data_IF_705830434508
#
_entry.id   IF_705830434508
#
_cell.length_a   1.000
_cell.length_b   1.000
_cell.length_c   1.000
_cell.angle_alpha   90.00
_cell.angle_beta   90.00
_cell.angle_gamma   90.00
#
_symmetry.space_group_name_H-M   'P 1'
#
loop_
_entity.id
_entity.type
_entity.pdbx_description
1 polymer ?
#
# COMPACT_ATOMS: atom_id res chain seq x y z
N UNK A 1 22.96 -5.49 -6.59
CA UNK A 1 21.55 -5.24 -7.02
C UNK A 1 21.16 -5.00 -7.74
N UNK A 2 21.42 -4.42 -8.47
CA UNK A 2 21.27 -4.06 -10.06
C UNK A 2 20.06 -4.52 -10.87
N UNK A 3 20.20 -5.62 -11.29
CA UNK A 3 19.48 -6.57 -11.91
C UNK A 3 17.98 -6.73 -10.84
N UNK A 4 17.59 -6.86 -10.22
CA UNK A 4 17.00 -6.84 -9.10
C UNK A 4 16.14 -5.27 -9.07
N UNK A 5 17.08 -4.38 -8.82
CA UNK A 5 15.98 -2.97 -8.92
C UNK A 5 15.80 -2.53 -10.44
N UNK A 6 16.36 -3.01 -11.76
CA UNK A 6 15.71 -3.36 -12.63
C UNK A 6 14.52 -3.98 -12.55
N UNK A 7 14.66 -5.10 -12.34
CA UNK A 7 13.28 -6.19 -12.50
C UNK A 7 12.25 -5.72 -12.05
N UNK A 8 12.54 -4.28 -10.60
CA UNK A 8 11.58 -3.57 -9.81
C UNK A 8 10.71 -2.62 -11.06
N UNK A 9 12.09 -1.99 -11.93
CA UNK A 9 11.46 -0.72 -12.50
C UNK A 9 10.54 -1.37 -13.29
N UNK A 10 10.87 -2.08 -14.03
CA UNK A 10 10.22 -2.99 -15.31
C UNK A 10 8.74 -3.43 -14.62
N UNK A 11 8.70 -4.30 -13.67
CA UNK A 11 7.57 -4.38 -13.35
C UNK A 11 6.20 -2.91 -13.42
N UNK A 12 6.91 -1.78 -12.27
CA UNK A 12 6.21 -0.82 -11.96
C UNK A 12 5.88 -0.26 -13.64
N UNK A 13 6.54 0.07 -14.27
CA UNK A 13 6.21 0.13 -15.72
C UNK A 13 5.21 -0.18 -15.90
N UNK A 14 5.51 -1.46 -16.07
CA UNK A 14 4.33 -2.40 -16.99
C UNK A 14 2.76 -2.48 -15.81
N UNK A 15 2.89 -1.81 -14.57
CA UNK A 15 1.74 -2.01 -13.53
C UNK A 15 1.01 -1.08 -13.57
N UNK A 16 1.44 0.33 -14.19
CA UNK A 16 1.14 1.75 -14.38
C UNK A 16 -0.55 1.49 -15.60
N UNK A 17 -0.18 0.47 -16.41
CA UNK A 17 -1.36 -0.06 -16.98
C UNK A 17 -2.56 -0.52 -16.93
N UNK A 18 -2.19 -0.38 -15.70
CA UNK A 18 -4.03 -1.51 -14.57
C UNK A 18 -4.77 -0.79 -14.78
N UNK A 19 -5.88 -1.44 -15.34
CA UNK A 19 -7.18 -0.61 -15.28
C UNK A 19 -7.91 0.03 -14.14
N UNK A 20 -7.74 -0.40 -13.28
CA UNK A 20 -7.34 0.84 -11.70
C UNK A 20 -7.58 1.85 -12.29
N UNK A 21 -5.99 1.93 -12.25
CA UNK A 21 -5.84 3.48 -13.10
C UNK A 21 -6.42 4.51 -13.70
N UNK A 22 -6.98 4.27 -14.94
CA UNK A 22 -7.31 5.12 -15.62
C UNK A 22 -9.36 5.17 -15.59
N UNK A 23 -9.94 4.17 -14.09
CA UNK A 23 -11.28 4.41 -13.92
C UNK A 23 -11.32 5.59 -13.04
N UNK A 24 -10.35 5.77 -12.10
CA UNK A 24 -10.26 6.54 -11.05
C UNK A 24 -10.06 8.05 -12.11
N UNK A 25 -10.04 8.48 -13.26
CA UNK A 25 -9.43 9.38 -13.94
C UNK A 25 -10.36 10.58 -13.96
N UNK A 26 -11.66 10.05 -14.29
CA UNK A 26 -13.41 11.20 -14.32
C UNK A 26 -14.05 10.64 -13.42
N UNK A 27 -13.34 10.75 -12.08
CA UNK A 27 -14.67 10.09 -10.73
C UNK A 27 -14.95 11.96 -10.23
N UNK A 28 -16.27 12.05 -10.36
CA UNK A 28 -17.18 12.75 -9.61
C UNK A 28 -16.13 13.14 -7.98
N UNK A 29 -16.41 14.26 -7.45
CA UNK A 29 -16.52 14.23 -6.36
C UNK A 29 -17.33 13.58 -5.95
N UNK A 30 -18.78 13.62 -5.85
CA UNK A 30 -19.81 12.70 -4.76
C UNK A 30 -19.32 11.66 -5.15
N UNK A 31 -18.63 11.24 -5.92
CA UNK A 31 -18.04 9.44 -6.20
C UNK A 31 -16.93 9.29 -5.28
N UNK A 32 -16.11 10.20 -5.74
CA UNK A 32 -15.05 10.50 -4.65
C UNK A 32 -15.48 9.89 -2.95
N UNK A 33 -16.11 10.95 -2.63
CA UNK A 33 -16.75 10.82 -1.48
C UNK A 33 -16.87 9.05 -1.23
N UNK A 34 -17.45 8.44 -1.49
CA UNK A 34 -17.79 6.91 -1.67
C UNK A 34 -16.68 6.07 -1.31
N UNK A 35 -15.76 6.18 -2.23
CA UNK A 35 -14.73 5.82 -2.70
C UNK A 35 -13.95 5.34 -1.36
N UNK A 36 -13.27 6.58 -0.87
CA UNK A 36 -12.71 7.39 0.07
C UNK A 36 -13.43 6.27 1.73
N UNK A 37 -14.89 6.28 1.83
CA UNK A 37 -15.34 5.93 2.84
C UNK A 37 -15.36 4.42 2.35
N UNK A 38 -15.55 3.70 1.13
CA UNK A 38 -15.16 2.13 1.35
C UNK A 38 -13.99 1.82 1.10
N UNK A 39 -12.80 2.79 0.85
CA UNK A 39 -11.53 1.74 0.73
C UNK A 39 -10.95 2.05 2.07
N UNK A 40 -11.07 3.63 2.81
CA UNK A 40 -10.85 3.25 4.17
C UNK A 40 -10.56 2.52 5.09
N UNK A 41 -11.29 1.59 5.70
CA UNK A 41 -11.96 0.57 6.35
C UNK A 41 -11.17 -0.37 6.24
N UNK A 42 -11.50 -1.12 4.85
CA UNK A 42 -10.97 -2.16 3.92
C UNK A 42 -8.67 -1.78 3.85
N UNK A 43 -8.56 -0.56 4.21
CA UNK A 43 -7.33 -0.59 4.07
C UNK A 43 -6.76 -0.45 5.62
N UNK A 44 -7.32 -0.76 6.71
CA UNK A 44 -6.72 -1.08 8.14
C UNK A 44 -5.76 -1.78 8.62
N UNK A 45 -6.22 -3.12 7.76
CA UNK A 45 -5.79 -4.07 7.87
C UNK A 45 -4.09 -4.20 7.38
N UNK A 46 -4.35 -3.23 5.80
CA UNK A 46 -3.28 -2.97 5.63
C UNK A 46 -2.13 -2.24 6.12
N UNK A 47 -2.84 -1.27 6.38
CA UNK A 47 -1.73 0.02 7.31
C UNK A 47 -1.30 -0.55 8.46
N UNK A 48 -2.08 -1.11 9.30
CA UNK A 48 -1.84 -1.91 10.72
C UNK A 48 -0.90 -3.30 10.22
N UNK A 49 -1.03 -4.33 9.50
CA UNK A 49 -0.37 -4.83 8.79
C UNK A 49 1.28 -4.15 8.69
N UNK A 50 1.40 -3.23 7.80
CA UNK A 50 2.11 -2.64 7.22
C UNK A 50 3.51 -2.66 8.01
N UNK A 51 3.06 -1.78 8.96
CA UNK A 51 3.88 -1.30 10.36
C UNK A 51 4.04 -2.28 11.33
N UNK A 52 3.47 -3.63 11.73
CA UNK A 52 4.07 -4.87 12.03
C UNK A 52 4.72 -5.33 11.05
N UNK A 53 4.85 -5.84 9.75
CA UNK A 53 5.96 -6.55 8.69
C UNK A 53 7.15 -4.94 9.10
N UNK A 54 7.09 -4.36 8.97
CA UNK A 54 8.15 -3.01 9.23
C UNK A 54 9.05 -3.28 10.49
N UNK A 55 8.13 -3.31 12.00
CA UNK A 55 9.08 -3.64 13.25
C UNK A 55 9.47 -5.36 13.59
N UNK A 56 8.57 -6.23 12.74
CA UNK A 56 9.27 -7.37 13.17
C UNK A 56 9.79 -8.31 12.29
N UNK A 57 9.52 -7.94 10.99
CA UNK A 57 10.58 -8.78 9.96
C UNK A 57 11.50 -8.29 9.19
N UNK A 58 11.27 -6.77 9.09
CA UNK A 58 12.60 -6.11 8.42
C UNK A 58 13.44 -4.88 9.20
N UNK A 59 13.13 -4.66 10.64
CA UNK A 59 14.02 -4.36 11.07
C UNK A 59 15.03 -4.96 11.62
N UNK A 60 16.12 -4.97 11.88
CA UNK A 60 17.45 -5.01 12.44
C UNK A 60 17.68 -4.40 14.12
N UNK A 61 17.45 -5.66 15.20
CA UNK A 61 17.64 -5.21 16.24
C UNK A 61 18.50 -4.57 16.75
N UNK A 62 19.26 -5.12 16.44
CA UNK A 62 21.12 -5.06 16.22
C UNK A 62 21.95 -4.73 15.02
N UNK A 63 21.71 -3.62 13.93
CA UNK A 63 22.22 -3.35 12.97
C UNK A 63 23.69 -3.28 12.79
N UNK A 64 24.24 -4.05 12.23
CA UNK A 64 25.81 -4.60 11.91
C UNK A 64 26.33 -4.16 11.28
N UNK A 65 26.06 -3.38 9.79
CA UNK A 65 26.46 -3.06 8.80
C UNK A 65 25.68 -1.64 8.04
N UNK A 66 26.04 -0.96 7.65
CA UNK A 66 25.23 0.36 6.76
C UNK A 66 24.29 -0.16 5.90
N UNK A 67 23.99 -1.77 5.77
CA UNK A 67 22.91 -2.05 4.40
C UNK A 67 21.86 -1.99 6.12
N UNK A 68 21.97 -2.84 6.60
CA UNK A 68 20.75 -2.71 7.96
C UNK A 68 20.50 -1.72 8.63
N UNK A 69 21.76 -0.31 8.61
CA UNK A 69 21.24 0.77 9.49
C UNK A 69 20.44 1.45 8.17
N UNK A 70 20.84 1.50 6.97
CA UNK A 70 19.80 2.04 5.47
C UNK A 70 18.48 1.49 5.70
N UNK A 71 18.58 0.16 6.34
CA UNK A 71 16.78 -0.33 6.38
C UNK A 71 16.43 0.01 7.81
N UNK A 72 16.86 -0.08 8.87
CA UNK A 72 16.25 0.52 10.02
C UNK A 72 15.55 1.80 9.56
N UNK A 73 16.52 2.54 9.34
CA UNK A 73 16.22 4.32 9.33
C UNK A 73 14.87 4.40 8.64
N UNK A 74 14.62 3.49 6.99
CA UNK A 74 13.34 3.66 6.36
C UNK A 74 12.41 3.11 7.02
N UNK A 75 12.50 1.74 7.60
CA UNK A 75 11.53 1.25 8.48
C UNK A 75 10.55 1.93 9.19
N UNK A 76 11.86 2.75 10.08
CA UNK A 76 11.49 3.00 11.47
C UNK A 76 10.13 4.35 11.14
N UNK A 77 10.14 5.14 9.57
CA UNK A 77 9.61 6.04 9.40
C UNK A 77 8.61 5.58 9.15
N UNK A 78 8.53 4.30 7.95
CA UNK A 78 7.30 3.55 7.64
C UNK A 78 6.04 2.97 8.53
N UNK A 79 6.91 2.74 9.55
CA UNK A 79 5.90 2.36 10.77
C UNK A 79 5.20 3.30 11.38
N UNK A 80 5.72 4.77 11.28
CA UNK A 80 4.78 5.51 11.71
C UNK A 80 3.62 5.51 11.10
N UNK A 81 3.37 5.45 9.65
CA UNK A 81 2.12 5.48 8.70
C UNK A 81 0.91 4.72 9.15
N UNK A 82 0.48 4.26 9.87
CA UNK A 82 -0.53 3.82 10.20
C UNK A 82 -1.60 4.90 11.04
N UNK A 83 -0.73 5.63 11.65
CA UNK A 83 -1.23 7.04 12.91
C UNK A 83 -2.31 7.70 11.51
N UNK A 84 -1.54 7.80 10.36
CA UNK A 84 -2.31 8.60 8.95
C UNK A 84 -3.68 8.42 8.48
N UNK A 85 -3.33 6.48 8.70
CA UNK A 85 -4.47 6.05 8.77
C UNK A 85 -5.74 5.88 9.63
N UNK A 86 -5.46 6.05 11.06
CA UNK A 86 -6.20 6.62 11.77
C UNK A 86 -6.81 8.15 11.85
N UNK A 87 -6.12 8.89 11.11
CA UNK A 87 -6.40 9.83 10.84
C UNK A 87 -7.42 10.41 9.86
N UNK A 88 -7.31 9.51 8.73
CA UNK A 88 -8.01 9.50 7.78
C UNK A 88 -9.57 8.96 8.10
N UNK A 89 -10.13 7.67 8.86
CA UNK A 89 -10.90 7.35 9.58
C UNK A 89 -11.22 7.79 9.63
N UNK A 90 -10.65 9.01 10.93
CA UNK A 90 -11.82 10.26 11.70
C UNK A 90 -12.21 11.02 10.97
N UNK A 91 -11.04 11.62 10.00
CA UNK A 91 -11.64 12.50 8.71
C UNK A 91 -13.22 12.46 8.18
N UNK A 92 -13.29 11.25 7.88
CA UNK A 92 -14.22 10.35 7.00
C UNK A 92 -15.58 10.06 7.47
N UNK A 93 -15.30 10.05 8.33
CA UNK A 93 -16.40 9.39 9.65
C UNK A 93 -16.86 8.33 9.17
N UNK A 94 -16.17 7.35 9.45
CA UNK A 94 -15.67 5.93 8.06
C UNK A 94 -16.62 5.36 9.19
N UNK A 95 -16.08 6.22 10.47
CA UNK A 95 -17.40 5.50 11.67
C UNK A 95 -19.14 5.16 10.69
N UNK A 96 -19.13 5.78 9.74
CA UNK A 96 -20.94 6.03 9.74
C UNK A 96 -21.37 4.20 8.79
N UNK A 97 -20.05 3.77 8.54
CA UNK A 97 -20.03 2.55 7.43
C UNK A 97 -19.58 1.34 8.74
N UNK A 98 -18.73 2.00 9.50
CA UNK A 98 -18.19 1.20 10.72
C UNK A 98 -18.01 1.72 12.21
N UNK A 99 -19.60 1.82 12.40
CA UNK A 99 -20.45 2.88 13.88
C UNK A 99 -20.24 2.14 15.37
N UNK A 100 -19.32 0.51 15.28
CA UNK A 100 -19.10 0.25 16.00
C UNK A 100 -18.19 -0.69 16.00
N UNK A 101 -16.96 -1.12 17.18
CA UNK A 101 -15.96 -2.38 16.87
C UNK A 101 -16.80 -3.53 15.84
N UNK A 102 -17.83 -3.77 16.29
CA UNK A 102 -18.42 -5.28 15.07
C UNK A 102 -18.42 -5.04 14.06
N UNK A 103 -19.08 -3.78 13.46
CA UNK A 103 -18.82 -3.36 11.98
C UNK A 103 -17.88 -3.11 11.87
N UNK A 104 -16.99 -2.59 12.08
CA UNK A 104 -15.16 -2.47 11.63
C UNK A 104 -14.95 -3.71 11.75
N UNK A 105 -15.19 -4.78 12.64
CA UNK A 105 -14.91 -6.35 12.54
C UNK A 105 -14.86 -6.98 11.58
N UNK A 106 -16.13 -6.96 11.20
CA UNK A 106 -16.84 -7.87 9.99
C UNK A 106 -16.58 -6.85 8.95
N UNK A 107 -16.11 -5.78 8.27
CA UNK A 107 -15.68 -5.35 7.74
C UNK A 107 -14.36 -5.84 6.91
N UNK A 108 -13.81 -5.57 7.98
CA UNK A 108 -12.00 -5.99 7.53
C UNK A 108 -12.05 -7.50 7.38
N UNK A 109 -13.22 -8.52 8.15
CA UNK A 109 -12.67 -9.93 8.26
C UNK A 109 -14.13 -10.70 7.52
N UNK A 110 -14.72 -9.96 7.10
CA UNK A 110 -15.50 -10.92 5.73
C UNK A 110 -15.01 -11.18 4.71
N UNK A 111 -15.37 -11.61 3.76
CA UNK A 111 -15.47 -11.86 2.62
C UNK A 111 -14.36 -10.81 1.44
N UNK A 112 -15.38 -9.61 2.27
CA UNK A 112 -14.94 -8.29 1.19
C UNK A 112 -13.75 -7.77 1.44
N UNK A 113 -13.29 -8.02 2.86
CA UNK A 113 -12.08 -7.85 3.29
C UNK A 113 -10.40 -8.53 3.12
N UNK A 114 -11.06 -9.94 2.32
CA UNK A 114 -10.45 -11.16 2.28
C UNK A 114 -9.19 -10.86 1.04
N UNK A 115 -9.34 -9.96 -0.03
CA UNK A 115 -8.26 -9.42 -0.83
C UNK A 115 -7.06 -8.51 -0.29
N UNK A 116 -7.74 -8.00 0.36
CA UNK A 116 -6.64 -7.10 1.58
C UNK A 116 -6.28 -8.10 2.61
N UNK A 117 -6.15 -8.84 3.24
CA UNK A 117 -6.05 -9.69 4.16
C UNK A 117 -5.25 -10.38 3.55
N UNK A 118 -5.28 -11.38 2.08
CA UNK A 118 -4.73 -12.88 1.63
C UNK A 118 -3.33 -11.70 0.99
N UNK A 119 -3.53 -10.39 0.47
CA UNK A 119 -2.48 -9.45 0.19
C UNK A 119 -1.34 -9.80 1.05
N UNK A 120 -1.67 -8.87 2.10
CA UNK A 120 -1.42 -8.77 3.42
C UNK A 120 -0.13 -9.95 3.89
N UNK A 121 -0.75 -10.89 4.03
CA UNK A 121 -0.16 -12.38 4.54
C UNK A 121 0.55 -12.65 3.49
N UNK A 122 0.47 -12.31 2.47
CA UNK A 122 1.59 -12.80 1.09
C UNK A 122 2.58 -11.90 1.18
N UNK A 123 2.62 -10.38 1.62
CA UNK A 123 3.67 -9.28 2.10
C UNK A 123 4.25 -10.33 3.24
N UNK A 124 3.76 -10.43 4.35
CA UNK A 124 4.41 -11.27 5.53
C UNK A 124 5.01 -12.45 5.26
N UNK A 125 4.79 -13.21 4.57
CA UNK A 125 5.08 -14.20 4.21
C UNK A 125 6.73 -14.57 3.32
N UNK A 126 6.47 -12.75 1.95
CA UNK A 126 7.81 -12.65 1.99
C UNK A 126 8.72 -11.79 2.91
N UNK A 127 8.59 -11.30 3.81
CA UNK A 127 9.02 -10.47 4.68
C UNK A 127 9.89 -11.76 5.49
N UNK A 128 8.93 -12.72 5.48
CA UNK A 128 9.40 -13.93 6.68
C UNK A 128 11.08 -14.50 6.34
N UNK A 129 10.54 -14.92 4.60
CA UNK A 129 11.25 -15.19 3.86
C UNK A 129 12.67 -14.85 3.48
N UNK A 130 12.69 -13.71 3.94
CA UNK A 130 14.17 -12.69 3.71
C UNK A 130 15.15 -13.09 4.31
N UNK A 131 15.04 -13.64 5.77
CA UNK A 131 15.65 -13.79 6.71
C UNK A 131 16.40 -12.69 7.66
N UNK A 132 17.71 -13.20 7.65
CA UNK A 132 18.68 -11.92 8.20
C UNK A 132 19.43 -10.82 7.09
N UNK A 133 19.10 -11.75 5.74
CA UNK A 133 19.88 -11.54 4.47
C UNK A 133 19.29 -9.56 3.79
N UNK A 134 19.89 -8.40 4.00
CA UNK A 134 19.63 -7.60 4.29
C UNK A 134 19.32 -7.04 2.34
N UNK A 135 19.86 -8.13 1.73
CA UNK A 135 19.75 -7.82 0.09
C UNK A 135 18.26 -8.04 -0.40
N UNK A 136 17.84 -9.54 0.22
CA UNK A 136 16.67 -9.88 0.10
C UNK A 136 15.27 -9.09 1.05
N UNK A 137 15.54 -8.56 2.14
CA UNK A 137 15.01 -7.41 2.57
C UNK A 137 14.73 -6.09 1.85
N UNK A 138 16.05 -5.56 1.49
CA UNK A 138 15.68 -4.42 0.46
C UNK A 138 14.44 -4.86 -1.29
N UNK A 139 15.12 -6.54 -1.60
CA UNK A 139 14.45 -6.33 -2.58
C UNK A 139 12.85 -6.44 -2.08
N UNK A 140 12.30 -7.26 -1.23
CA UNK A 140 11.55 -7.05 -1.16
C UNK A 140 10.58 -5.99 -0.35
N UNK A 141 11.15 -5.17 -0.06
CA UNK A 141 10.59 -3.18 0.67
C UNK A 141 10.60 -2.85 -0.77
N UNK A 142 11.42 -2.57 -1.55
CA UNK A 142 11.73 -1.98 -2.93
C UNK A 142 10.70 -2.06 -3.81
N UNK A 143 9.88 -3.77 -3.55
CA UNK A 143 9.01 -4.28 -4.23
C UNK A 143 7.30 -3.46 -3.44
N UNK A 144 7.06 -3.60 -2.52
CA UNK A 144 6.34 -2.92 -1.62
C UNK A 144 6.14 -1.75 -1.89
N UNK A 145 7.56 -0.87 -1.80
CA UNK A 145 7.26 0.79 -1.74
C UNK A 145 6.84 1.09 -3.22
N UNK A 146 7.26 0.63 -4.35
CA UNK A 146 7.20 0.63 -5.91
C UNK A 146 6.03 0.61 -6.17
N UNK A 147 5.61 -0.20 -5.38
CA UNK A 147 3.61 -0.36 -5.67
C UNK A 147 2.48 0.45 -4.71
N UNK A 148 2.86 0.40 -3.66
CA UNK A 148 2.14 1.53 -3.13
C UNK A 148 2.51 3.15 -3.48
N UNK A 149 3.76 3.38 -3.82
CA UNK A 149 3.64 4.28 -4.63
C UNK A 149 3.16 4.81 -5.54
N UNK A 150 2.62 4.21 -6.43
CA UNK A 150 1.97 3.73 -7.97
C UNK A 150 0.24 4.10 -7.27
N UNK A 151 -0.11 3.09 -6.58
CA UNK A 151 -2.14 3.41 -5.82
C UNK A 151 -1.86 4.41 -4.94
N UNK A 152 -0.94 5.04 -4.24
CA UNK A 152 -0.96 6.17 -3.17
C UNK A 152 -0.90 7.37 -4.33
N UNK A 153 0.24 7.54 -5.40
CA UNK A 153 -0.01 8.79 -6.02
C UNK A 153 -1.62 8.78 -6.68
N UNK A 154 -2.17 8.05 -7.32
CA UNK A 154 -3.32 7.66 -7.93
C UNK A 154 -4.10 8.47 -7.04
N UNK A 155 -4.56 7.76 -5.15
CA UNK A 155 -5.06 8.04 -4.51
C UNK A 155 -5.17 9.66 -3.76
N UNK A 156 -3.87 9.98 -3.76
CA UNK A 156 -3.41 11.78 -3.66
C UNK A 156 -4.28 12.66 -4.51
N UNK A 157 -4.13 12.15 -5.78
CA UNK A 157 -4.91 13.19 -6.83
C UNK A 157 -6.53 13.24 -6.46
N UNK A 158 -7.05 12.31 -5.97
CA UNK A 158 -8.89 12.37 -5.69
C UNK A 158 -8.82 12.26 -4.40
N UNK A 159 -8.00 12.41 -2.98
CA UNK A 159 -7.80 13.02 -2.23
C UNK A 159 -7.60 14.52 -2.21
N UNK A 160 -6.76 15.22 -3.19
CA UNK A 160 -7.26 16.58 -3.07
C UNK A 160 -8.41 17.22 -3.65
N UNK A 161 -8.88 16.71 -4.89
CA UNK A 161 -10.13 16.89 -4.84
C UNK A 161 -11.48 16.80 -3.66
N UNK A 162 -10.96 15.60 -2.86
CA UNK A 162 -11.95 15.90 -1.77
C UNK A 162 -11.68 16.78 -0.86
N UNK A 163 -10.59 17.22 -0.95
CA UNK A 163 -10.20 18.29 0.23
C UNK A 163 -10.14 19.53 -0.32
N UNK A 164 -10.64 19.85 -2.02
CA UNK A 164 -11.17 20.81 -2.31
C UNK A 164 -12.21 21.52 -1.66
N UNK A 165 -13.09 20.20 -2.06
CA UNK A 165 -14.78 20.02 -1.81
C UNK A 165 -15.29 20.26 -0.43
N UNK A 166 -14.63 19.62 0.87
CA UNK A 166 -15.18 19.49 1.98
C UNK A 166 -14.52 20.68 2.96
N UNK A 167 -12.65 21.37 2.21
CA UNK A 167 -11.84 21.70 3.06
C UNK A 167 -11.35 20.68 4.39
N UNK A 168 -11.75 19.54 4.29
CA UNK A 168 -11.33 18.17 5.04
C UNK A 168 -9.75 17.56 4.65
N UNK A 169 -8.84 17.61 4.91
CA UNK A 169 -7.52 17.01 4.25
C UNK A 169 -7.68 15.83 5.19
N UNK A 170 -7.55 14.51 4.20
CA UNK A 170 -6.70 12.85 4.17
C UNK A 170 -5.38 13.07 4.19
N UNK A 171 -4.49 12.27 5.30
CA UNK A 171 -3.39 11.82 6.01
C UNK A 171 -2.74 11.04 4.83
N UNK A 172 -3.49 10.16 5.17
CA UNK A 172 -2.61 8.76 4.51
C UNK A 172 -3.40 8.32 2.93
N UNK A 173 -4.40 8.31 2.85
CA UNK A 173 -5.01 8.63 1.19
C UNK A 173 -4.39 9.89 0.65
N UNK A 174 -3.98 10.87 1.03
CA UNK A 174 -3.69 11.75 0.45
C UNK A 174 -2.08 12.09 0.45
N UNK A 175 -1.55 13.10 0.37
CA UNK A 175 -0.52 13.62 0.08
C UNK A 175 0.75 13.49 1.36
N UNK A 176 0.36 13.79 2.26
CA UNK A 176 1.19 13.32 3.92
C UNK A 176 1.78 12.15 3.37
N UNK A 177 1.29 10.55 3.09
CA UNK A 177 2.05 10.01 3.41
C UNK A 177 3.07 9.97 2.35
N UNK A 178 2.36 10.02 1.33
CA UNK A 178 3.52 9.78 -0.06
C UNK A 178 5.32 10.74 0.04
N UNK A 179 4.31 12.14 0.38
CA UNK A 179 5.46 13.12 0.33
C UNK A 179 6.42 12.84 1.89
N UNK A 180 6.04 11.86 2.77
CA UNK A 180 6.76 11.34 3.82
C UNK A 180 8.04 10.35 3.04
N UNK A 181 7.38 9.43 2.10
CA UNK A 181 8.11 8.03 1.56
C UNK A 181 9.08 8.50 0.56
N UNK A 182 8.73 10.04 0.07
CA UNK A 182 9.70 10.83 -0.88
C UNK A 182 10.97 11.81 0.12
N UNK A 183 10.61 12.54 1.20
CA UNK A 183 11.18 12.72 1.95
C UNK A 183 12.14 12.05 2.67
N UNK A 184 11.66 10.94 3.20
CA UNK A 184 12.68 9.72 3.97
C UNK A 184 13.35 8.65 2.67
N UNK A 185 13.48 8.87 1.70
CA UNK A 185 13.49 7.42 0.47
C UNK A 185 15.00 6.91 1.00
N UNK A 186 14.70 5.31 1.10
CA UNK A 186 15.47 4.52 1.43
C UNK A 186 17.05 4.57 0.72
N UNK A 187 18.47 4.71 1.55
CA UNK A 187 19.96 4.86 0.67
C UNK A 187 20.04 4.00 0.09
N UNK A 188 19.42 3.86 -1.88
CA UNK A 188 19.87 2.87 -2.09
C UNK A 188 20.96 2.79 -3.05
N UNK A 189 21.86 3.61 -2.99
CA UNK A 189 23.47 3.55 -3.28
C UNK A 189 24.21 2.62 -2.49
N UNK A 190 23.64 2.37 -1.45
CA UNK A 190 24.47 1.39 -0.84
C UNK A 190 24.34 -0.04 -0.97
N UNK A 191 23.28 -0.02 -1.74
CA UNK A 191 23.09 -1.42 -2.13
C UNK A 191 22.80 -2.19 -3.64
N UNK A 192 23.15 -1.16 -4.37
CA UNK A 192 23.37 -0.89 -6.29
C UNK A 192 24.66 -1.71 -6.41
N UNK A 193 25.47 -1.76 -5.87
CA UNK A 193 26.77 -2.40 -5.62
C UNK A 193 26.97 -4.04 -5.27
N UNK A 194 26.17 -4.08 -4.47
CA UNK A 194 25.83 -5.41 -3.61
C UNK A 194 26.07 -6.52 -4.61
N UNK A 195 26.95 -7.36 -4.73
CA UNK A 195 27.11 -8.33 -5.61
C UNK A 195 26.15 -9.33 -4.71
N UNK A 196 25.40 -10.34 -5.26
CA UNK A 196 24.55 -11.19 -5.63
C UNK A 196 25.03 -12.97 -5.92
N UNK A 197 24.96 -13.85 -5.33
CA UNK A 197 25.40 -15.41 -5.83
C UNK A 197 23.96 -15.57 -7.29
N UNK A 198 24.08 -16.19 -7.91
CA UNK A 198 23.09 -16.73 -8.78
C UNK A 198 21.97 -17.01 -8.15
N UNK A 199 22.41 -17.95 -7.19
CA UNK A 199 20.77 -18.19 -5.98
C UNK A 199 20.00 -17.29 -5.93
N UNK A 200 20.98 -16.21 -5.14
CA UNK A 200 20.22 -14.80 -3.87
C UNK A 200 19.02 -14.24 -4.89
N UNK A 201 20.09 -13.97 -6.09
CA UNK A 201 19.39 -13.50 -6.97
C UNK A 201 18.51 -14.05 -7.68
N UNK A 202 18.24 -15.08 -7.88
CA UNK A 202 17.34 -15.75 -8.17
C UNK A 202 16.05 -15.51 -7.25
N UNK A 203 16.35 -15.60 -6.08
CA UNK A 203 15.36 -15.50 -4.80
C UNK A 203 14.87 -14.20 -5.02
N UNK A 204 15.89 -12.91 -5.10
CA UNK A 204 15.36 -11.71 -4.86
C UNK A 204 14.30 -11.43 -6.25
N UNK A 205 14.62 -12.26 -7.33
CA UNK A 205 13.73 -11.98 -8.36
C UNK A 205 12.30 -12.60 -7.72
N UNK A 206 12.46 -13.61 -7.43
CA UNK A 206 11.30 -13.88 -7.14
C UNK A 206 10.43 -13.52 -6.48
N UNK A 207 10.87 -13.01 -4.98
CA UNK A 207 10.05 -12.38 -4.56
C UNK A 207 9.70 -10.91 -4.48
N UNK A 208 10.04 -10.55 -5.62
CA UNK A 208 9.76 -9.27 -6.82
C UNK A 208 8.78 -9.72 -7.76
N UNK A 209 8.91 -10.44 -8.31
CA UNK A 209 7.62 -11.61 -9.43
C UNK A 209 6.14 -11.60 -8.33
N UNK A 210 6.66 -12.47 -7.64
CA UNK A 210 5.40 -12.76 -6.14
C UNK A 210 4.83 -11.40 -5.84
N UNK A 211 5.57 -10.51 -5.46
CA UNK A 211 4.91 -9.36 -4.95
C UNK A 211 4.00 -9.04 -6.18
N UNK A 212 4.64 -8.17 -6.45
CA UNK A 212 3.71 -7.70 -8.24
C UNK A 212 2.65 -8.51 -8.64
N UNK A 213 2.67 -9.47 -8.46
CA UNK A 213 2.02 -10.22 -8.65
C UNK A 213 0.78 -10.28 -7.82
N UNK A 214 0.97 -10.73 -6.42
CA UNK A 214 -0.11 -10.27 -5.26
C UNK A 214 -0.67 -8.56 -5.52
N UNK A 215 0.40 -7.72 -5.54
CA UNK A 215 -0.33 -6.44 -6.01
C UNK A 215 -1.77 -6.41 -6.99
N UNK A 216 -1.06 -6.90 -8.30
CA UNK A 216 -2.36 -7.15 -9.67
C UNK A 216 -3.00 -7.67 -8.77
N UNK A 217 -3.38 -8.79 -8.32
CA UNK A 217 -4.61 -9.17 -7.64
C UNK A 217 -5.64 -8.46 -6.54
N UNK A 218 -4.72 -7.90 -6.05
CA UNK A 218 -5.66 -6.92 -4.94
C UNK A 218 -5.97 -5.78 -5.79
N UNK A 219 -5.44 -5.23 -7.18
CA UNK A 219 -5.40 -4.03 -8.07
C UNK A 219 -6.88 -4.30 -8.87
N UNK A 220 -7.07 -5.32 -8.92
CA UNK A 220 -8.05 -6.38 -10.16
C UNK A 220 -9.43 -6.55 -9.03
N UNK A 221 -9.05 -6.77 -7.60
CA UNK A 221 -9.91 -6.76 -6.33
C UNK A 221 -10.52 -4.96 -6.42
N UNK A 222 -9.53 -4.29 -6.29
CA UNK A 222 -9.79 -3.08 -5.82
C UNK A 222 -11.01 -2.17 -7.41
N UNK A 223 -10.39 -2.63 -8.26
CA UNK A 223 -10.91 -1.75 -9.63
C UNK A 223 -12.38 -2.68 -9.39
N UNK A 224 -12.83 -3.75 -9.17
CA UNK A 224 -14.63 -4.40 -8.85
C UNK A 224 -14.71 -3.76 -8.29
N UNK A 225 -14.26 -3.60 -6.99
CA UNK A 225 -14.95 -2.98 -5.93
C UNK A 225 -15.55 -1.69 -6.00
N UNK A 226 -14.52 -0.78 -6.33
CA UNK A 226 -14.72 0.63 -7.08
C UNK A 226 -15.81 0.56 -8.11
N UNK A 227 -16.27 0.05 -8.72
CA UNK A 227 -17.32 -0.83 -10.01
C UNK A 227 -18.66 -0.97 -9.52
N UNK A 228 -18.82 -1.69 -8.00
CA UNK A 228 -19.86 -2.05 -7.63
C UNK A 228 -20.11 -0.50 -6.48
N UNK A 229 -19.21 -0.01 -6.02
CA UNK A 229 -19.25 1.14 -4.88
C UNK A 229 -20.02 2.36 -5.97
N UNK A 230 -19.73 2.63 -6.90
CA UNK A 230 -20.59 3.30 -8.66
C UNK A 230 -21.75 2.95 -8.87
N UNK A 231 -21.62 1.87 -9.04
CA UNK A 231 -22.85 1.51 -9.59
C UNK A 231 -24.19 1.15 -8.64
N UNK A 232 -23.85 0.77 -7.11
CA UNK A 232 -24.36 1.12 -6.54
C UNK A 232 -25.73 2.37 -6.08
N UNK A 233 -25.11 3.47 -6.58
CA UNK A 233 -26.20 4.60 -6.86
C UNK A 233 -27.15 4.84 -7.40
N UNK A 234 -26.97 4.03 -8.80
CA UNK A 234 -28.15 4.28 -9.37
C UNK A 234 -29.81 3.67 -9.07
N UNK A 235 -30.03 3.35 -7.80
CA UNK A 235 -31.00 3.43 -7.19
C UNK A 235 -31.60 4.61 -6.16
N UNK A 236 -30.70 4.97 -5.76
CA UNK A 236 -31.37 6.57 -4.61
C UNK A 236 -32.30 7.41 -5.39
N UNK A 237 -31.97 7.32 -6.41
CA UNK A 237 -33.29 8.54 -6.84
C UNK A 237 -34.05 7.99 -7.91
N UNK A 238 -34.89 7.84 -6.71
CA UNK A 238 -36.91 7.55 -7.33
C UNK A 238 -37.57 8.30 -6.23
N UNK A 239 -38.01 9.97 -6.52
CA UNK A 239 -39.18 9.65 -5.56
C UNK A 239 -40.48 9.34 -5.69
N UNK A 240 -41.06 8.47 -4.94
CA UNK A 240 -42.22 8.30 -4.53
C UNK A 240 -42.88 9.07 -3.70
#
# INVERSE_FOLDING_TARGET
MRKVLDRIRVKKESLADHPFFPQLANVTVPEIKELMRTWAPLLIHFAMTFRDINRMYYHYKTPADKLQRAINEHVDVDSSHWQLMVADLKTLDANDKAFDCESAIKLIWDDTGEPVREYMYSVMARARRCGDCPLLRMAAMEAGEATSKIFFTTSRRIAAAYEADTGDRLCYLGAEHIDSEMDHPIDSSVFLEQPLSNEKRAEAIALVDEHFSSFRAFLDYKYEINQLTLTDRHFEHSPG
#
